data_IF_735028148044
#
_entry.id   IF_735028148044
#
_cell.length_a   1.000
_cell.length_b   1.000
_cell.length_c   1.000
_cell.angle_alpha   90.00
_cell.angle_beta   90.00
_cell.angle_gamma   90.00
#
_symmetry.space_group_name_H-M   'P 1'
#
loop_
_entity.id
_entity.type
_entity.pdbx_description
1 polymer ?
#
# COMPACT_ATOMS: atom_id res chain seq x y z
N UNK A 1 -32.51 12.52 25.39
CA UNK A 1 -31.74 11.07 25.33
C UNK A 1 -31.32 10.35 23.75
N UNK A 2 -30.40 10.15 23.99
CA UNK A 2 -29.53 9.58 22.33
C UNK A 2 -29.39 8.53 22.64
N UNK A 3 -29.93 7.39 22.38
CA UNK A 3 -29.63 6.02 22.73
C UNK A 3 -28.48 5.36 21.38
N UNK A 4 -27.00 5.79 21.58
CA UNK A 4 -25.71 5.06 21.09
C UNK A 4 -25.68 3.64 21.11
N UNK A 5 -26.72 2.72 20.84
CA UNK A 5 -26.45 1.92 20.40
C UNK A 5 -24.93 1.50 19.60
N UNK A 6 -24.31 1.30 20.31
CA UNK A 6 -22.73 1.10 19.43
C UNK A 6 -22.93 -0.29 18.99
N UNK A 7 -23.78 -0.56 17.97
CA UNK A 7 -23.59 -1.73 16.85
C UNK A 7 -22.56 -2.43 16.43
N UNK A 8 -22.03 -3.58 16.79
CA UNK A 8 -21.09 -4.46 16.14
C UNK A 8 -21.10 -3.80 14.89
N UNK A 9 -20.09 -3.21 14.05
CA UNK A 9 -20.02 -3.26 12.74
C UNK A 9 -19.52 -4.75 11.92
N UNK A 10 -20.71 -4.57 10.91
CA UNK A 10 -19.89 -6.06 9.63
C UNK A 10 -18.62 -5.42 8.94
N UNK A 11 -18.28 -7.37 8.65
CA UNK A 11 -17.07 -7.28 8.13
C UNK A 11 -16.87 -6.27 6.94
N UNK A 12 -17.97 -6.45 5.95
CA UNK A 12 -17.19 -5.47 5.42
C UNK A 12 -17.12 -4.06 5.40
N UNK A 13 -18.35 -3.11 6.35
CA UNK A 13 -17.26 -1.96 7.04
C UNK A 13 -15.77 -2.10 7.07
N UNK A 14 -15.40 -2.89 7.71
CA UNK A 14 -13.98 -2.75 8.44
C UNK A 14 -13.67 -3.27 6.86
N UNK A 15 -13.55 -3.90 6.00
CA UNK A 15 -12.79 -4.19 5.04
C UNK A 15 -12.86 -2.91 3.89
N UNK A 16 -13.91 -2.50 3.64
CA UNK A 16 -14.07 -1.13 2.89
C UNK A 16 -13.28 0.18 3.94
N UNK A 17 -13.20 0.20 5.20
CA UNK A 17 -12.32 1.42 5.59
C UNK A 17 -11.18 1.21 5.35
N UNK A 18 -10.60 0.06 5.75
CA UNK A 18 -9.16 -0.44 5.45
C UNK A 18 -8.75 0.05 3.91
N UNK A 19 -9.63 -0.28 2.78
CA UNK A 19 -9.42 0.20 1.63
C UNK A 19 -9.31 1.37 1.27
N UNK A 20 -10.28 2.31 1.83
CA UNK A 20 -10.52 4.17 1.95
C UNK A 20 -9.16 4.25 2.45
N UNK A 21 -8.35 3.84 3.63
CA UNK A 21 -7.33 4.62 4.38
C UNK A 21 -6.04 3.80 3.23
N UNK A 22 -6.21 3.20 2.71
CA UNK A 22 -5.30 2.76 1.62
C UNK A 22 -4.78 3.65 0.49
N UNK A 23 -5.90 3.75 -0.21
CA UNK A 23 -6.43 4.60 -1.33
C UNK A 23 -5.95 5.93 -0.76
N UNK A 24 -6.72 6.75 0.34
CA UNK A 24 -6.37 7.68 0.64
C UNK A 24 -4.69 7.85 0.76
N UNK A 25 -3.69 7.23 1.87
CA UNK A 25 -2.28 6.75 1.68
C UNK A 25 -1.51 7.08 0.22
N UNK A 26 -2.01 5.94 -0.65
CA UNK A 26 -1.49 6.42 -2.31
C UNK A 26 -1.46 7.54 -3.06
N UNK A 27 -2.94 8.40 -2.77
CA UNK A 27 -2.96 9.73 -3.13
C UNK A 27 -1.90 10.64 -2.87
N UNK A 28 -1.50 10.68 -1.62
CA UNK A 28 -0.60 11.47 -0.52
C UNK A 28 0.61 10.99 -0.77
N UNK A 29 1.06 9.97 -1.21
CA UNK A 29 2.00 9.40 -1.85
C UNK A 29 2.73 9.77 -3.43
N UNK A 30 1.67 10.21 -4.12
CA UNK A 30 1.63 9.92 -5.67
C UNK A 30 1.94 11.38 -5.71
N UNK A 31 1.15 12.33 -4.79
CA UNK A 31 1.47 13.90 -4.90
C UNK A 31 2.62 14.27 -4.45
N UNK A 32 3.55 13.27 -4.14
CA UNK A 32 4.80 13.43 -3.03
C UNK A 32 5.87 14.64 -3.91
N UNK A 33 6.02 14.18 -5.84
CA UNK A 33 7.14 14.70 -6.30
C UNK A 33 6.70 15.99 -6.58
N UNK A 34 5.11 16.79 -6.54
CA UNK A 34 4.74 18.14 -6.56
C UNK A 34 5.43 19.14 -5.74
N UNK A 35 5.92 20.01 -6.51
CA UNK A 35 6.20 21.31 -5.41
C UNK A 35 5.22 21.70 -4.23
N UNK A 36 5.63 22.45 -3.22
CA UNK A 36 5.42 22.48 -2.04
C UNK A 36 4.11 23.25 -1.69
N UNK A 37 3.82 23.91 -2.63
CA UNK A 37 2.66 24.61 -2.40
C UNK A 37 1.57 24.16 -3.07
N UNK A 38 2.11 23.55 -4.25
CA UNK A 38 0.51 23.03 -4.92
C UNK A 38 0.39 21.69 -4.39
N UNK A 39 1.93 21.08 -3.88
CA UNK A 39 1.22 19.83 -3.00
C UNK A 39 0.24 19.75 -2.17
N UNK A 40 0.67 20.99 -1.18
CA UNK A 40 -0.23 21.59 0.04
C UNK A 40 -1.77 21.57 -0.51
N UNK A 41 -2.03 22.33 -1.70
CA UNK A 41 -2.83 22.89 -2.46
C UNK A 41 -4.06 21.53 -2.59
N UNK A 42 -3.51 19.72 -3.46
CA UNK A 42 -3.44 19.25 -3.56
C UNK A 42 -4.36 17.80 -2.51
N UNK A 43 -3.25 18.12 -1.39
CA UNK A 43 -3.26 17.31 -0.42
C UNK A 43 -4.40 17.89 0.45
N UNK A 44 -5.34 19.30 0.56
CA UNK A 44 -6.11 20.02 1.31
C UNK A 44 -7.48 19.42 0.21
N UNK A 45 -7.60 19.41 -0.84
CA UNK A 45 -8.35 18.63 -1.72
C UNK A 45 -8.79 17.30 -1.56
N UNK A 46 -7.41 16.25 -1.47
CA UNK A 46 -7.48 15.15 -1.06
C UNK A 46 -8.04 14.99 -0.22
N UNK A 47 -7.95 15.78 0.84
CA UNK A 47 -8.59 15.67 2.53
C UNK A 47 -9.87 15.82 2.47
N UNK A 48 -10.24 17.46 1.50
CA UNK A 48 -11.94 17.60 1.98
C UNK A 48 -12.47 16.82 0.91
N UNK A 49 -12.20 15.90 0.21
CA UNK A 49 -13.24 14.76 -1.15
C UNK A 49 -13.26 13.35 -0.03
N UNK A 50 -11.87 13.15 0.95
CA UNK A 50 -12.48 11.96 1.78
C UNK A 50 -13.30 12.37 2.67
N UNK A 51 -13.22 13.51 3.60
CA UNK A 51 -14.04 14.13 4.48
C UNK A 51 -15.58 14.20 4.43
N UNK A 52 -15.67 14.42 3.12
CA UNK A 52 -17.06 14.93 2.64
C UNK A 52 -17.88 13.48 2.37
N UNK A 53 -17.12 11.81 2.20
CA UNK A 53 -17.65 10.80 2.30
C UNK A 53 -17.59 10.04 3.51
N UNK A 54 -17.00 10.40 5.02
CA UNK A 54 -16.79 10.38 6.17
C UNK A 54 -17.95 9.62 6.71
N UNK A 55 -19.40 9.56 6.66
CA UNK A 55 -20.41 9.42 6.99
C UNK A 55 -21.03 8.91 6.58
N UNK A 56 -20.58 8.13 5.09
CA UNK A 56 -20.98 7.27 4.30
C UNK A 56 -21.31 6.04 5.24
N UNK A 57 -22.45 5.24 5.28
CA UNK A 57 -22.88 4.33 5.90
C UNK A 57 -23.25 2.94 4.88
N UNK A 58 -23.87 3.50 3.36
CA UNK A 58 -24.23 2.70 2.54
C UNK A 58 -22.67 1.67 1.81
N UNK A 59 -22.57 0.23 2.01
CA UNK A 59 -21.86 -0.53 1.45
C UNK A 59 -21.64 -0.11 -0.05
N UNK A 60 -22.59 -0.22 -0.71
CA UNK A 60 -22.76 -0.25 -2.41
C UNK A 60 -21.73 1.71 -2.32
N UNK A 61 -22.70 2.43 -1.82
CA UNK A 61 -21.88 3.55 -2.42
C UNK A 61 -20.31 3.30 -1.86
N UNK A 62 -19.70 3.13 -0.52
CA UNK A 62 -18.24 2.71 -0.19
C UNK A 62 -17.41 2.30 -1.84
N UNK A 63 -18.37 1.06 -2.25
CA UNK A 63 -17.23 0.31 -2.84
C UNK A 63 -17.48 1.26 -4.40
N UNK A 64 -18.34 1.96 -4.40
CA UNK A 64 -18.39 2.41 -5.80
C UNK A 64 -17.28 4.03 -5.74
N UNK A 65 -17.52 4.72 -4.42
CA UNK A 65 -16.79 5.58 -4.35
C UNK A 65 -14.83 5.11 -4.41
N UNK A 66 -14.57 4.07 -3.61
CA UNK A 66 -13.80 3.68 -3.74
C UNK A 66 -13.26 3.33 -5.28
N UNK A 67 -14.04 2.51 -5.86
CA UNK A 67 -13.91 2.31 -7.31
C UNK A 67 -13.73 3.63 -8.11
N UNK A 68 -13.91 4.58 -7.91
CA UNK A 68 -14.55 5.83 -8.53
C UNK A 68 -12.86 6.64 -8.16
N UNK A 69 -12.48 6.58 -7.16
CA UNK A 69 -11.22 6.73 -6.49
C UNK A 69 -9.97 6.16 -7.58
N UNK A 70 -10.50 5.04 -7.58
CA UNK A 70 -9.29 4.04 -8.25
C UNK A 70 -9.18 4.79 -9.57
N UNK A 71 -10.21 4.98 -10.27
CA UNK A 71 -10.19 5.76 -11.43
C UNK A 71 -9.52 7.22 -11.47
N UNK A 72 -9.66 7.75 -10.65
CA UNK A 72 -9.05 9.42 -10.27
C UNK A 72 -7.49 9.52 -10.11
N UNK A 73 -6.80 7.84 -9.49
CA UNK A 73 -5.72 8.08 -9.44
C UNK A 73 -4.69 7.65 -10.70
N UNK A 74 -5.23 7.15 -11.33
CA UNK A 74 -4.88 7.21 -12.72
C UNK A 74 -4.54 8.69 -13.73
N UNK A 75 -5.28 9.61 -13.03
CA UNK A 75 -5.39 10.71 -13.98
C UNK A 75 -4.28 11.38 -13.00
N UNK A 76 -4.03 11.26 -11.09
CA UNK A 76 -3.29 11.84 -10.74
C UNK A 76 -1.82 11.57 -11.13
N UNK A 77 -1.87 10.48 -11.00
CA UNK A 77 -0.23 10.14 -11.48
C UNK A 77 0.27 10.74 -12.87
N UNK A 78 -1.07 10.59 -14.31
CA UNK A 78 -0.72 11.38 -15.29
C UNK A 78 -0.15 12.43 -14.84
N UNK A 79 -0.73 13.79 -14.44
CA UNK A 79 -1.17 14.69 -14.02
C UNK A 79 0.12 15.11 -13.37
N UNK A 80 0.64 14.49 -12.53
CA UNK A 80 1.72 14.42 -11.28
C UNK A 80 3.26 14.54 -12.44
N UNK A 81 3.08 12.98 -13.13
CA UNK A 81 4.23 12.45 -14.28
C UNK A 81 4.68 13.90 -15.38
N UNK A 82 3.40 14.57 -15.67
CA UNK A 82 3.79 15.46 -16.72
C UNK A 82 4.29 16.95 -16.33
N UNK A 83 3.80 17.14 -15.30
CA UNK A 83 3.96 18.66 -14.68
C UNK A 83 5.70 18.26 -13.84
N UNK A 84 5.73 16.81 -13.36
CA UNK A 84 7.37 16.77 -12.86
C UNK A 84 8.34 15.93 -14.07
N UNK A 85 8.07 16.33 -15.16
CA UNK A 85 9.24 16.29 -16.37
C UNK A 85 10.25 17.37 -16.17
N UNK A 86 10.92 17.31 -14.65
CA UNK A 86 11.87 18.05 -14.99
C UNK A 86 12.78 16.81 -14.42
N UNK A 87 14.05 16.38 -15.47
CA UNK A 87 14.77 15.36 -15.14
C UNK A 87 15.33 14.82 -14.26
N UNK A 88 14.92 13.56 -13.75
CA UNK A 88 15.61 13.16 -12.53
C UNK A 88 16.87 12.59 -12.98
N UNK A 89 17.82 13.07 -12.25
CA UNK A 89 19.15 12.48 -12.64
C UNK A 89 18.92 11.18 -12.33
N UNK A 90 19.25 10.04 -13.24
CA UNK A 90 18.85 8.46 -13.53
C UNK A 90 19.83 8.09 -11.85
N UNK A 91 19.17 7.70 -10.46
CA UNK A 91 19.44 7.07 -9.29
C UNK A 91 19.41 5.68 -9.78
N UNK A 92 21.04 5.36 -10.00
CA UNK A 92 21.40 4.07 -10.14
C UNK A 92 20.62 3.05 -9.18
N UNK A 93 19.80 2.59 -9.86
CA UNK A 93 19.15 1.17 -9.35
C UNK A 93 20.53 0.33 -8.71
N UNK A 94 20.77 0.38 -7.04
CA UNK A 94 21.50 -0.37 -5.97
C UNK A 94 20.35 -1.99 -6.78
N UNK A 95 20.33 -2.65 -7.25
CA UNK A 95 20.20 -4.01 -6.77
C UNK A 95 20.77 -4.28 -5.77
N UNK A 96 19.88 -4.53 -4.67
CA UNK A 96 19.95 -5.29 -3.43
C UNK A 96 19.20 -6.61 -3.43
N UNK A 97 19.68 -7.12 -4.69
CA UNK A 97 18.86 -8.78 -4.55
C UNK A 97 19.48 -9.06 -2.88
N UNK A 98 18.67 -9.81 -2.48
CA UNK A 98 18.80 -9.79 -1.14
C UNK A 98 19.14 -11.80 -1.07
N UNK A 99 19.79 -12.41 -1.97
CA UNK A 99 20.57 -13.71 -1.90
C UNK A 99 21.52 -13.76 -3.08
N UNK A 100 22.65 -14.44 -2.03
CA UNK A 100 23.48 -15.35 -3.00
C UNK A 100 25.01 -14.32 -3.16
N UNK A 101 25.85 -14.34 -2.62
CA UNK A 101 26.99 -14.64 -2.45
C UNK A 101 27.83 -14.96 -0.78
N UNK A 102 27.70 -16.35 -0.69
CA UNK A 102 28.33 -16.76 0.04
C UNK A 102 29.78 -17.88 -1.13
N UNK A 103 31.08 -16.76 -0.74
CA UNK A 103 32.03 -17.25 -1.74
C UNK A 103 32.74 -18.58 -1.47
N UNK A 104 33.18 -19.07 -2.59
CA UNK A 104 34.89 -19.85 -2.80
C UNK A 104 34.42 -21.53 -2.69
N UNK A 105 34.93 -21.76 -4.04
CA UNK A 105 35.75 -23.44 -4.09
C UNK A 105 35.32 -24.20 -3.85
N UNK A 106 35.60 -25.11 -5.12
CA UNK A 106 36.18 -26.20 -5.42
C UNK A 106 35.24 -26.98 -6.95
N UNK A 107 36.04 -27.37 -7.55
CA UNK A 107 36.32 -27.92 -8.84
C UNK A 107 35.77 -29.62 -9.09
N UNK A 108 35.36 -30.30 -9.73
CA UNK A 108 33.75 -30.71 -10.37
C UNK A 108 33.78 -32.02 -10.02
N UNK A 109 31.90 -32.49 -10.35
CA UNK A 109 31.87 -34.14 -10.36
C UNK A 109 31.04 -34.47 -9.16
N UNK A 110 29.75 -35.48 -9.92
CA UNK A 110 29.13 -36.14 -9.12
C UNK A 110 27.90 -36.28 -8.21
N UNK A 111 26.68 -37.03 -8.75
CA UNK A 111 25.04 -37.19 -7.97
C UNK A 111 24.69 -36.13 -7.44
N UNK A 112 23.31 -36.60 -8.53
CA UNK A 112 21.80 -36.99 -7.91
C UNK A 112 21.69 -37.20 -6.94
N UNK A 113 20.58 -36.99 -5.59
CA UNK A 113 19.88 -36.95 -4.81
C UNK A 113 19.59 -36.17 -3.77
N UNK A 114 18.31 -35.25 -4.11
CA UNK A 114 17.22 -35.46 -3.19
C UNK A 114 17.20 -34.62 -1.77
N UNK A 115 16.30 -34.39 -1.36
CA UNK A 115 15.86 -33.64 0.11
C UNK A 115 15.53 -32.40 0.05
N UNK A 116 14.11 -32.27 0.64
CA UNK A 116 13.63 -31.76 1.51
C UNK A 116 13.84 -29.73 2.13
N UNK A 117 12.82 -29.25 1.28
CA UNK A 117 12.52 -27.88 1.55
C UNK A 117 11.09 -27.71 2.12
N UNK A 118 11.25 -28.64 3.48
CA UNK A 118 9.40 -28.56 3.90
C UNK A 118 10.59 -28.53 5.68
N UNK A 119 10.51 -27.65 5.97
CA UNK A 119 11.31 -27.02 7.27
C UNK A 119 12.10 -26.09 7.90
N UNK A 120 11.32 -24.55 7.83
CA UNK A 120 11.12 -23.77 9.03
C UNK A 120 10.11 -23.40 9.51
N UNK A 121 9.24 -24.09 10.15
CA UNK A 121 8.19 -23.28 11.15
C UNK A 121 8.83 -23.70 12.42
N UNK A 122 9.61 -22.83 12.52
CA UNK A 122 10.36 -22.61 13.78
C UNK A 122 9.83 -21.80 15.04
N UNK A 123 9.62 -22.68 16.06
CA UNK A 123 9.16 -21.66 17.20
C UNK A 123 7.65 -20.52 17.28
N UNK A 124 7.19 -20.96 17.73
CA UNK A 124 6.10 -20.92 18.35
C UNK A 124 5.29 -19.44 18.30
N UNK A 125 4.22 -18.86 18.08
CA UNK A 125 4.36 -17.85 17.99
C UNK A 125 3.83 -16.53 19.74
N UNK A 126 4.52 -16.07 19.30
CA UNK A 126 4.97 -14.79 20.72
C UNK A 126 3.72 -14.90 21.74
N UNK A 127 2.48 -15.09 21.28
CA UNK A 127 1.39 -15.11 22.77
C UNK A 127 1.81 -16.69 23.30
N UNK A 128 2.05 -17.45 22.80
CA UNK A 128 2.17 -18.99 23.66
C UNK A 128 2.90 -19.04 24.54
N UNK A 129 3.54 -17.77 25.54
CA UNK A 129 4.30 -17.94 26.52
C UNK A 129 2.93 -17.22 27.69
N UNK A 130 2.76 -17.91 28.35
CA UNK A 130 1.86 -17.63 29.90
C UNK A 130 2.63 -18.70 30.70
#
# INVERSE_FOLDING_TARGET
>A
MASTSRGIKSFAYFVNRSQVLKQYRLFLREIRPLAKDTRAEVQHTIRSKFDAAKHESDEKEVKKLLAYGHGQMQHVRELVNSVSSTPVPARRASSSTWTDDAAAGADPSVNESQEDIKGRIGKGWPWSRG
#
